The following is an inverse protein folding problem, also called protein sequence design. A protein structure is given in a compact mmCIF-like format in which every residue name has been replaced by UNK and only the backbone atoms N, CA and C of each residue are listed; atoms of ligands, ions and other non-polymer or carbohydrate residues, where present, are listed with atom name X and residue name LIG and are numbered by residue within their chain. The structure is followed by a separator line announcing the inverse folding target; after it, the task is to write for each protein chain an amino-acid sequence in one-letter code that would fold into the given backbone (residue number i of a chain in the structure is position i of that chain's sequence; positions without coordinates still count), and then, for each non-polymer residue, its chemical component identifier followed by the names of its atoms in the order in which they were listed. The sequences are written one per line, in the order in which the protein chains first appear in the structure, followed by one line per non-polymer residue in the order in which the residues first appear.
data_IF_443933186078
#
_entry.id   IF_443933186078
#
_cell.length_a   1.000
_cell.length_b   1.000
_cell.length_c   1.000
_cell.angle_alpha   90.00
_cell.angle_beta   90.00
_cell.angle_gamma   90.00
#
_symmetry.space_group_name_H-M   'P 1'
#
loop_
_entity.id
_entity.type
_entity.pdbx_description
1 polymer ?
#
# COMPACT_ATOMS: atom_id res chain seq x y z
N UNK A 1 23.06 -20.60 41.61
CA UNK A 1 22.07 -21.18 40.80
C UNK A 1 21.21 -20.63 40.35
N UNK A 2 20.15 -20.30 41.56
CA UNK A 2 18.77 -19.16 41.30
C UNK A 2 19.34 -17.41 40.82
N UNK A 3 20.16 -16.97 41.14
CA UNK A 3 20.75 -15.61 39.90
C UNK A 3 20.84 -15.77 38.22
N UNK A 4 21.40 -17.31 38.31
CA UNK A 4 21.49 -17.36 36.94
C UNK A 4 20.20 -18.00 36.34
N UNK A 5 19.39 -18.42 36.81
CA UNK A 5 18.60 -18.65 36.19
C UNK A 5 17.54 -17.24 35.34
N UNK A 6 17.37 -16.50 36.74
CA UNK A 6 16.94 -15.05 36.57
C UNK A 6 17.45 -14.27 35.62
N UNK A 7 18.44 -14.36 35.12
CA UNK A 7 18.78 -13.39 34.09
C UNK A 7 18.72 -14.06 32.90
N UNK A 8 18.98 -15.83 33.18
CA UNK A 8 18.69 -16.31 31.50
C UNK A 8 17.12 -16.40 31.48
N UNK A 9 16.13 -16.35 32.53
CA UNK A 9 15.07 -15.73 31.81
C UNK A 9 14.50 -14.10 31.47
N UNK A 10 15.40 -13.25 31.84
CA UNK A 10 15.09 -11.98 31.40
C UNK A 10 15.94 -12.04 29.88
N UNK A 11 16.99 -12.91 29.65
CA UNK A 11 17.31 -12.90 28.15
C UNK A 11 16.62 -13.19 27.21
N UNK A 12 16.28 -14.65 27.71
CA UNK A 12 14.90 -15.74 27.07
C UNK A 12 13.38 -14.06 26.85
N UNK A 13 13.31 -13.62 27.55
CA UNK A 13 12.22 -12.40 27.41
C UNK A 13 12.56 -11.45 26.65
N UNK A 14 13.61 -10.74 26.58
CA UNK A 14 14.57 -9.41 25.50
C UNK A 14 14.46 -10.02 24.07
N UNK A 15 14.21 -11.69 23.88
CA UNK A 15 14.23 -12.06 22.86
C UNK A 15 13.15 -12.50 21.92
N UNK A 16 12.10 -12.83 22.76
CA UNK A 16 11.10 -13.12 22.42
C UNK A 16 10.17 -11.64 22.10
N UNK A 17 10.57 -10.84 22.27
CA UNK A 17 10.07 -9.65 22.03
C UNK A 17 10.28 -9.20 20.48
N UNK A 18 10.39 -9.71 19.70
CA UNK A 18 10.76 -9.71 18.24
C UNK A 18 9.45 -8.97 18.13
N UNK A 19 8.65 -7.81 18.29
CA UNK A 19 8.17 -7.36 17.52
C UNK A 19 7.66 -8.12 16.16
N UNK A 20 6.06 -8.73 16.04
CA UNK A 20 5.88 -8.94 15.00
C UNK A 20 5.94 -7.50 14.09
N UNK A 21 6.35 -7.45 12.57
CA UNK A 21 6.07 -6.54 12.30
C UNK A 21 4.70 -6.38 11.46
N UNK A 22 3.50 -6.50 12.43
CA UNK A 22 2.30 -6.21 12.02
C UNK A 22 1.66 -6.03 10.57
N UNK A 23 1.78 -6.64 9.33
CA UNK A 23 1.77 -6.47 8.27
C UNK A 23 0.32 -5.80 7.93
N UNK A 24 1.18 -4.53 6.59
CA UNK A 24 -0.07 -3.81 6.55
C UNK A 24 -0.95 -4.86 4.98
N UNK A 25 -2.17 -4.89 4.98
CA UNK A 25 -3.22 -5.74 3.96
C UNK A 25 -4.31 -4.92 3.58
N UNK A 26 -3.36 -5.01 2.32
CA UNK A 26 -4.39 -4.54 0.83
C UNK A 26 -5.32 -5.94 -0.16
N UNK A 27 -6.33 -5.57 -0.12
CA UNK A 27 -7.51 -6.65 -0.26
C UNK A 27 -8.00 -5.99 -1.70
N UNK A 28 -8.02 -6.93 -3.21
CA UNK A 28 -8.94 -6.60 -4.31
C UNK A 28 -10.20 -6.64 -3.64
N UNK A 29 -11.00 -5.74 -3.86
CA UNK A 29 -12.65 -6.17 -4.23
C UNK A 29 -12.76 -5.73 -5.27
N UNK A 30 -12.04 -4.75 -6.50
CA UNK A 30 -12.40 -4.14 -7.58
C UNK A 30 -12.85 -5.49 -8.57
N UNK A 31 -13.30 -6.37 -8.86
CA UNK A 31 -13.56 -7.26 -9.71
C UNK A 31 -12.49 -7.88 -10.91
N UNK A 32 -11.75 -6.70 -10.86
CA UNK A 32 -10.87 -6.40 -11.54
C UNK A 32 -9.23 -6.56 -11.62
N UNK A 33 -8.13 -7.03 -11.97
CA UNK A 33 -6.95 -7.37 -11.66
C UNK A 33 -6.72 -5.36 -11.33
N UNK A 34 -5.45 -5.81 -10.36
CA UNK A 34 -4.84 -4.76 -10.27
C UNK A 34 -3.61 -4.68 -10.54
N UNK A 35 -2.87 -3.09 -10.54
CA UNK A 35 -1.55 -2.77 -9.97
C UNK A 35 -1.28 -2.14 -8.91
N UNK A 36 -0.65 -2.26 -8.04
CA UNK A 36 -0.09 -1.86 -6.89
C UNK A 36 0.98 -1.19 -6.52
N UNK A 37 1.47 0.15 -6.79
CA UNK A 37 2.51 0.67 -6.65
C UNK A 37 2.94 1.14 -5.37
N UNK A 38 3.56 0.79 -4.98
CA UNK A 38 4.07 1.71 -3.00
C UNK A 38 5.15 2.48 -3.72
N UNK A 39 5.01 3.64 -2.79
CA UNK A 39 5.88 4.75 -3.09
C UNK A 39 5.90 5.46 -1.51
N UNK A 40 6.75 5.94 -1.20
CA UNK A 40 6.95 6.65 0.21
C UNK A 40 6.19 7.95 0.18
N UNK A 41 6.34 8.08 1.99
CA UNK A 41 5.07 8.63 2.94
C UNK A 41 5.17 10.26 2.09
N UNK A 42 6.39 10.17 1.07
CA UNK A 42 6.87 12.13 1.15
C UNK A 42 6.24 12.20 -0.08
N UNK A 43 5.36 11.22 -1.13
CA UNK A 43 4.80 11.12 -2.20
C UNK A 43 3.32 12.50 -2.01
N UNK A 44 3.31 13.28 -2.45
CA UNK A 44 2.15 14.08 -2.85
C UNK A 44 1.90 14.37 -4.01
N UNK A 45 0.76 13.40 -4.52
CA UNK A 45 0.18 13.13 -5.67
C UNK A 45 -0.53 14.26 -5.81
N UNK A 46 0.11 15.51 -7.37
CA UNK A 46 -0.72 16.62 -7.74
C UNK A 46 -1.76 16.01 -9.12
N UNK A 47 -2.60 17.37 -9.64
CA UNK A 47 -3.88 16.56 -10.63
C UNK A 47 -3.16 16.40 -11.77
N UNK A 48 -1.62 16.67 -11.61
CA UNK A 48 -0.94 16.41 -13.49
C UNK A 48 -0.52 15.25 -12.83
N UNK A 49 0.33 14.61 -12.48
CA UNK A 49 0.49 12.95 -11.97
C UNK A 49 -0.49 12.17 -12.11
N UNK A 50 -1.85 12.57 -11.03
CA UNK A 50 -2.86 11.80 -11.18
C UNK A 50 -3.69 11.81 -12.35
N UNK A 51 -3.63 12.30 -13.39
CA UNK A 51 -3.78 12.78 -14.75
C UNK A 51 -2.88 11.85 -15.96
N UNK A 52 -2.01 11.55 -15.71
CA UNK A 52 -1.09 10.93 -16.54
C UNK A 52 -1.18 9.27 -15.97
N UNK A 53 -1.22 8.98 -14.38
CA UNK A 53 -1.43 7.84 -13.76
C UNK A 53 -2.73 7.57 -14.33
N UNK A 54 -3.65 7.89 -14.79
CA UNK A 54 -5.65 7.47 -15.31
C UNK A 54 -5.12 7.48 -16.87
N UNK A 55 -4.66 7.73 -17.57
CA UNK A 55 -4.69 8.02 -18.86
C UNK A 55 -3.84 7.03 -19.60
N UNK A 56 -2.82 6.27 -19.15
CA UNK A 56 -1.18 5.72 -19.29
C UNK A 56 -1.75 4.44 -18.93
N UNK A 57 -1.54 3.70 -19.63
CA UNK A 57 -0.88 2.37 -18.96
C UNK A 57 0.48 2.13 -18.40
N UNK A 58 0.92 1.13 -17.13
CA UNK A 58 2.31 1.02 -17.08
C UNK A 58 2.81 1.00 -18.19
N UNK A 59 2.60 0.53 -18.83
CA UNK A 59 3.70 -0.11 -20.27
C UNK A 59 4.42 1.43 -21.30
N UNK A 60 3.21 2.31 -20.87
CA UNK A 60 3.93 3.66 -21.38
C UNK A 60 5.02 4.24 -20.58
N UNK A 61 5.87 4.98 -20.76
CA UNK A 61 6.99 5.85 -20.40
C UNK A 61 6.26 7.13 -19.54
N UNK A 62 5.18 7.58 -19.92
CA UNK A 62 4.81 8.72 -19.37
C UNK A 62 4.17 8.27 -18.65
N UNK A 63 3.36 6.95 -17.96
CA UNK A 63 3.03 6.31 -16.61
C UNK A 63 3.98 6.73 -15.48
N UNK A 64 5.30 5.79 -16.14
CA UNK A 64 6.69 5.69 -15.17
C UNK A 64 6.98 7.30 -15.12
N UNK A 65 7.24 8.47 -15.88
CA UNK A 65 7.39 9.63 -15.52
C UNK A 65 6.16 10.61 -14.55
N UNK A 66 5.16 10.11 -14.72
CA UNK A 66 4.28 10.27 -13.72
C UNK A 66 4.82 9.97 -12.05
N UNK A 67 5.27 8.45 -12.18
CA UNK A 67 5.47 8.20 -10.68
C UNK A 67 6.77 8.77 -10.10
N UNK A 68 7.79 9.08 -11.53
CA UNK A 68 9.02 9.89 -10.55
C UNK A 68 9.10 11.02 -9.49
N UNK A 69 7.80 11.92 -9.39
CA UNK A 69 8.42 12.74 -8.57
C UNK A 69 7.71 12.18 -6.95
N UNK A 70 7.47 10.56 -6.76
CA UNK A 70 7.57 9.87 -5.54
C UNK A 70 8.81 8.87 -5.68
N UNK A 71 9.30 8.66 -4.45
CA UNK A 71 10.19 7.76 -4.32
C UNK A 71 9.58 6.06 -4.58
N UNK A 72 9.62 5.78 -5.12
CA UNK A 72 9.30 3.88 -5.02
C UNK A 72 9.87 3.02 -3.94
N UNK A 73 9.44 2.25 -3.09
CA UNK A 73 9.83 1.66 -2.43
C UNK A 73 9.55 0.17 -2.48
N UNK A 74 9.27 -0.17 -3.59
CA UNK A 74 9.80 -1.58 -3.98
C UNK A 74 8.93 -1.89 -5.15
N UNK A 75 8.88 -3.50 -5.81
CA UNK A 75 8.27 -3.77 -6.91
C UNK A 75 7.04 -3.30 -6.83
N UNK A 76 6.79 -3.39 -8.72
CA UNK A 76 5.08 -2.95 -8.58
C UNK A 76 4.20 -4.28 -8.58
N UNK A 77 3.34 -4.31 -7.59
CA UNK A 77 2.35 -5.71 -7.10
C UNK A 77 1.20 -5.90 -7.99
N UNK A 78 1.26 -7.33 -8.97
CA UNK A 78 -0.10 -7.70 -9.37
C UNK A 78 -0.76 -7.81 -8.31
N UNK A 79 -2.13 -7.92 -8.52
CA UNK A 79 -3.35 -8.53 -7.40
C UNK A 79 -4.38 -8.87 -8.43
N UNK A 80 -4.41 -10.04 -8.71
CA UNK A 80 -5.67 -10.71 -8.89
C UNK A 80 -7.06 -10.08 -8.13
N UNK A 81 -8.64 -10.49 -8.68
CA UNK A 81 -9.44 -10.17 -7.92
C UNK A 81 -9.46 -11.01 -6.59
N UNK A 82 -10.21 -10.44 -5.66
CA UNK A 82 -10.51 -11.61 -4.70
C UNK A 82 -9.05 -12.07 -3.94
N UNK A 83 -8.07 -11.62 -4.16
CA UNK A 83 -7.07 -11.69 -3.81
C UNK A 83 -6.42 -10.89 -2.43
N UNK A 84 -5.40 -10.75 -1.91
CA UNK A 84 -5.10 -10.09 -0.72
C UNK A 84 -3.34 -10.13 -1.17
N UNK A 85 -2.48 -8.57 -0.65
CA UNK A 85 -1.44 -8.60 -0.32
C UNK A 85 -1.27 -8.41 0.87
N UNK A 86 -0.03 -8.88 1.34
CA UNK A 86 0.52 -8.25 2.79
C UNK A 86 2.18 -7.88 2.51
N UNK A 87 1.94 -6.58 3.22
CA UNK A 87 3.05 -5.49 3.24
C UNK A 87 4.21 -5.57 4.72
N UNK A 88 4.88 -6.14 4.75
CA UNK A 88 5.61 -6.50 5.80
C UNK A 88 6.86 -5.66 5.92
N UNK A 89 7.66 -4.79 4.81
CA UNK A 89 8.43 -4.18 4.71
C UNK A 89 8.83 -2.80 5.10
N UNK A 90 7.52 -1.79 5.17
CA UNK A 90 7.17 -0.77 5.30
C UNK A 90 6.10 -0.12 6.19
N UNK A 91 6.28 0.35 7.15
CA UNK A 91 5.99 0.59 8.48
C UNK A 91 4.90 1.73 7.75
N UNK A 92 5.29 2.80 7.46
CA UNK A 92 4.73 3.65 6.55
C UNK A 92 4.64 3.96 5.23
N UNK A 93 3.87 4.15 4.09
CA UNK A 93 3.62 4.19 2.97
C UNK A 93 2.49 4.38 2.19
N UNK A 94 2.46 4.78 1.13
CA UNK A 94 1.26 4.94 0.20
C UNK A 94 1.67 3.79 -0.94
N UNK A 95 -0.08 3.49 -0.92
CA UNK A 95 -0.59 2.88 -2.12
C UNK A 95 -1.21 3.66 -3.12
N UNK A 96 -0.49 3.69 -4.47
CA UNK A 96 -1.16 3.54 -5.30
C UNK A 96 -2.08 2.55 -6.30
N UNK A 97 -3.42 2.29 -6.15
CA UNK A 97 -4.09 1.28 -6.96
C UNK A 97 -4.49 1.54 -8.26
N UNK A 98 -3.87 0.44 -9.39
CA UNK A 98 -5.14 0.93 -10.75
C UNK A 98 -5.12 -0.20 -11.25
N UNK A 99 -6.32 -0.36 -11.92
CA UNK A 99 -7.07 -1.08 -12.91
C UNK A 99 -6.21 -1.69 -14.04
N UNK A 100 -5.87 -2.79 -14.58
CA UNK A 100 -5.11 -3.04 -15.78
C UNK A 100 -5.56 -2.83 -16.71
N UNK A 101 -6.62 -1.53 -17.05
CA UNK A 101 -6.82 -0.51 -17.97
C UNK A 101 -6.39 0.19 -18.76
N UNK A 102 -6.12 0.78 -19.97
CA UNK A 102 -5.71 1.64 -20.47
C UNK A 102 -6.08 3.14 -19.84
N UNK A 103 -7.22 3.09 -19.55
CA UNK A 103 -7.66 4.37 -18.98
C UNK A 103 -8.87 3.57 -17.80
N UNK A 104 -8.30 4.26 -16.15
CA UNK A 104 -8.68 4.13 -15.16
C UNK A 104 -8.21 5.27 -13.69
N UNK A 105 -9.50 5.63 -13.39
CA UNK A 105 -9.01 6.49 -12.16
C UNK A 105 -8.05 5.40 -11.24
N UNK A 106 -7.17 6.60 -10.43
CA UNK A 106 -6.33 5.43 -9.62
C UNK A 106 -7.01 6.28 -8.22
N UNK A 107 -6.69 4.84 -7.39
CA UNK A 107 -6.70 4.66 -5.97
C UNK A 107 -5.53 5.22 -4.99
N UNK A 108 -5.25 6.13 -4.06
CA UNK A 108 -4.42 6.95 -3.81
C UNK A 108 -5.04 6.78 -1.99
N UNK A 109 -3.85 5.83 -1.25
CA UNK A 109 -4.18 5.43 -0.15
C UNK A 109 -2.64 5.78 0.79
N UNK A 110 -2.67 6.53 1.75
CA UNK A 110 -1.55 6.55 2.40
C UNK A 110 -1.70 5.23 3.76
N UNK A 111 -0.68 4.56 4.36
CA UNK A 111 -1.19 3.46 5.30
C UNK A 111 0.42 3.26 6.19
N UNK A 112 0.04 3.33 7.51
CA UNK A 112 0.61 3.02 8.55
C UNK A 112 0.57 2.49 9.37
N UNK A 113 1.61 1.74 10.14
CA UNK A 113 1.01 0.95 11.80
C UNK A 113 0.12 0.04 11.40
N UNK A 114 0.43 -1.02 10.19
CA UNK A 114 -0.10 -2.38 10.28
C UNK A 114 -1.92 -2.33 9.48
N UNK A 115 -2.17 -1.26 8.71
CA UNK A 115 -3.29 -1.07 8.10
C UNK A 115 -4.43 -2.21 7.46
N UNK A 116 -5.48 -1.85 7.31
CA UNK A 116 -6.20 -2.68 6.28
C UNK A 116 -7.10 -1.67 5.15
N UNK A 117 -6.60 -1.83 4.10
CA UNK A 117 -7.74 -1.27 2.79
C UNK A 117 -8.08 -2.27 2.03
N UNK A 118 -9.49 -1.89 1.79
CA UNK A 118 -9.74 -1.92 0.50
C UNK A 118 -9.88 -1.54 -0.57
N UNK A 119 -9.59 -1.88 -1.60
CA UNK A 119 -9.47 -1.53 -3.19
C UNK A 119 -11.06 -1.65 -3.84
N UNK A 120 -11.71 -1.15 -3.57
CA UNK A 120 -13.20 -1.54 -4.79
C UNK A 120 -13.58 -0.33 -5.70
N UNK A 121 -14.51 -0.94 -6.98
CA UNK A 121 -14.69 -0.32 -8.06
C UNK A 121 -15.45 0.73 -7.74
N UNK A 122 -15.14 2.28 -8.66
CA UNK A 122 -15.89 3.02 -8.95
C UNK A 122 -16.65 2.68 -10.19
N UNK A 123 -16.91 1.61 -10.19
CA UNK A 123 -17.91 1.56 -11.44
C UNK A 123 -16.96 1.71 -13.24
N UNK A 124 -17.64 1.67 -14.01
CA UNK A 124 -17.17 1.88 -15.43
C UNK A 124 -15.95 3.03 -15.01
N UNK A 125 -14.42 2.34 -15.04
CA UNK A 125 -13.44 3.29 -15.55
C UNK A 125 -12.65 3.82 -13.59
N UNK A 126 -12.68 3.12 -12.70
CA UNK A 126 -11.96 3.78 -11.74
C UNK A 126 -11.23 2.33 -10.38
N UNK A 127 -10.61 2.44 -9.75
CA UNK A 127 -10.74 2.31 -7.97
C UNK A 127 -10.47 3.29 -7.28
N UNK A 128 -11.21 3.06 -6.21
CA UNK A 128 -10.76 3.90 -4.91
C UNK A 128 -10.82 2.61 -3.92
N UNK A 129 -9.30 3.24 -2.83
CA UNK A 129 -9.46 2.41 -1.40
C UNK A 129 -10.82 3.34 -0.86
N UNK A 130 -10.68 1.76 0.33
CA UNK A 130 -11.14 2.51 1.63
C UNK A 130 -10.74 1.55 2.73
N UNK A 131 -10.54 2.87 3.68
CA UNK A 131 -9.80 2.74 4.78
C UNK A 131 -10.66 1.34 5.90
N UNK A 132 -10.16 0.31 6.29
CA UNK A 132 -10.85 -0.21 7.40
C UNK A 132 -10.42 -0.06 8.78
N UNK A 133 -8.92 0.44 8.84
CA UNK A 133 -8.19 0.68 10.12
C UNK A 133 -8.32 2.78 9.99
N UNK A 134 -9.54 3.03 10.56
CA UNK A 134 -9.25 4.56 10.28
C UNK A 134 -8.23 5.24 11.28
N UNK A 135 -7.70 4.64 12.00
CA UNK A 135 -6.51 5.20 13.19
C UNK A 135 -5.43 5.29 11.85
N UNK A 136 -4.94 4.38 11.16
CA UNK A 136 -4.14 3.47 10.28
C UNK A 136 -3.70 4.17 9.15
N UNK A 137 -4.61 4.33 8.08
CA UNK A 137 -4.49 5.00 7.08
C UNK A 137 -5.72 5.97 6.93
N UNK A 138 -5.39 6.60 5.53
CA UNK A 138 -5.92 7.79 5.21
C UNK A 138 -6.46 7.66 3.55
N UNK A 139 -7.56 7.76 3.16
CA UNK A 139 -8.00 7.16 1.75
C UNK A 139 -9.07 8.32 1.42
N UNK A 140 -8.63 9.93 1.61
CA UNK A 140 -8.91 10.68 1.53
C UNK A 140 -7.99 11.06 0.36
N UNK A 141 -8.44 10.97 -1.29
CA UNK A 141 -7.34 11.41 -2.45
C UNK A 141 -7.57 13.66 -1.81
N UNK A 142 -6.55 14.08 -1.79
CA UNK A 142 -6.36 15.84 -1.82
C UNK A 142 -7.63 16.39 -0.58
N UNK A 143 -7.15 17.24 0.48
CA UNK A 143 -8.35 17.98 0.70
C UNK A 143 -8.22 19.26 -0.76
#
# INVERSE_FOLDING_TARGET
MKTFYLIFILLLFSTANKIANSASVINNKSGGPLFLYLVDKSCNPDPIMLNKLMFNMPTNPDFYSALMGCIKLGKTIQLEPSKQASITEFDEFVVIGKLKSPVSKVSFCYLKNSSEIDIVALGIGGVVCKCKSENNCNDKLLK
#
